data_IF_933694664414
#
_entry.id   IF_933694664414
#
_cell.length_a   1.000
_cell.length_b   1.000
_cell.length_c   1.000
_cell.angle_alpha   90.00
_cell.angle_beta   90.00
_cell.angle_gamma   90.00
#
_symmetry.space_group_name_H-M   'P 1'
#
loop_
_entity.id
_entity.type
_entity.pdbx_description
1 polymer ?
#
# COMPACT_ATOMS: atom_id res chain seq x y z
N UNK A 1 49.90 -99.23 -18.36
CA UNK A 1 50.66 -98.08 -18.82
C UNK A 1 49.81 -97.21 -19.33
N UNK A 2 49.30 -95.95 -18.85
CA UNK A 2 48.70 -94.75 -19.87
C UNK A 2 48.34 -94.10 -18.22
N UNK A 3 49.21 -92.90 -18.77
CA UNK A 3 48.80 -91.72 -17.56
C UNK A 3 47.51 -91.11 -18.18
N UNK A 4 46.70 -90.50 -17.60
CA UNK A 4 45.78 -89.94 -17.68
C UNK A 4 45.60 -88.37 -17.14
N UNK A 5 46.05 -87.23 -18.14
CA UNK A 5 46.22 -86.17 -17.48
C UNK A 5 44.80 -85.43 -17.36
N UNK A 6 44.56 -85.08 -15.80
CA UNK A 6 43.39 -84.64 -15.43
C UNK A 6 43.74 -83.05 -15.94
N UNK A 7 43.13 -82.44 -16.86
CA UNK A 7 43.13 -81.23 -17.00
C UNK A 7 41.97 -80.44 -16.04
N UNK A 8 41.99 -79.82 -14.91
CA UNK A 8 41.34 -78.87 -14.57
C UNK A 8 40.90 -77.84 -15.36
N UNK A 9 39.88 -77.59 -15.31
CA UNK A 9 39.13 -75.91 -16.30
C UNK A 9 38.70 -75.28 -14.85
N UNK A 10 39.90 -74.28 -14.66
CA UNK A 10 39.13 -72.93 -14.40
C UNK A 10 37.87 -72.20 -14.48
N UNK A 11 36.98 -72.23 -13.86
CA UNK A 11 35.71 -71.34 -14.13
C UNK A 11 36.11 -69.93 -13.81
N UNK A 12 36.25 -69.31 -15.06
CA UNK A 12 36.58 -67.70 -14.86
C UNK A 12 35.36 -67.15 -14.56
N UNK A 13 34.86 -66.50 -13.53
CA UNK A 13 34.25 -65.84 -12.54
C UNK A 13 33.89 -64.44 -13.38
N UNK A 14 33.20 -64.19 -14.32
CA UNK A 14 32.49 -63.13 -15.48
C UNK A 14 32.13 -62.09 -13.79
N UNK A 15 33.25 -61.12 -14.08
CA UNK A 15 32.82 -60.24 -12.65
C UNK A 15 31.30 -58.73 -13.39
N UNK A 16 30.18 -59.33 -13.43
CA UNK A 16 29.07 -58.54 -13.40
C UNK A 16 29.65 -57.14 -13.22
N UNK A 17 29.88 -55.82 -14.25
CA UNK A 17 29.89 -54.56 -14.04
C UNK A 17 28.84 -54.04 -13.83
N UNK A 18 28.71 -53.14 -12.52
CA UNK A 18 28.02 -52.54 -11.81
C UNK A 18 26.92 -51.57 -12.77
N UNK A 19 25.68 -52.03 -13.23
CA UNK A 19 24.33 -51.09 -13.64
C UNK A 19 25.00 -49.61 -13.81
N UNK A 20 24.94 -48.93 -14.32
CA UNK A 20 24.42 -47.05 -14.29
C UNK A 20 23.65 -46.67 -13.15
N UNK A 21 24.27 -45.79 -12.46
CA UNK A 21 23.12 -45.17 -11.55
C UNK A 21 22.66 -44.08 -11.99
N UNK A 22 21.25 -44.66 -13.08
CA UNK A 22 20.59 -43.50 -13.88
C UNK A 22 19.44 -42.33 -12.90
N UNK A 23 19.13 -43.53 -12.11
CA UNK A 23 18.10 -43.12 -10.86
C UNK A 23 18.39 -41.85 -9.99
N UNK A 24 19.93 -41.50 -9.76
CA UNK A 24 20.00 -40.92 -8.99
C UNK A 24 20.37 -39.32 -9.51
N UNK A 25 20.41 -39.15 -10.78
CA UNK A 25 20.61 -38.11 -11.29
C UNK A 25 18.72 -36.91 -11.65
N UNK A 26 17.93 -37.88 -11.64
CA UNK A 26 16.39 -37.41 -11.74
C UNK A 26 16.01 -37.04 -10.62
N UNK A 27 16.38 -38.21 -9.72
CA UNK A 27 15.88 -37.45 -8.16
C UNK A 27 16.97 -36.16 -8.10
N UNK A 28 17.96 -36.31 -7.96
CA UNK A 28 18.70 -34.74 -7.48
C UNK A 28 18.06 -33.32 -8.33
N UNK A 29 17.71 -34.10 -9.71
CA UNK A 29 16.86 -32.81 -11.14
C UNK A 29 15.89 -32.70 -10.15
N UNK A 30 15.14 -33.56 -9.81
CA UNK A 30 13.74 -33.19 -8.90
C UNK A 30 14.20 -32.91 -7.59
N UNK A 31 14.74 -33.07 -6.71
CA UNK A 31 14.52 -32.03 -5.48
C UNK A 31 15.37 -30.90 -5.57
N UNK A 32 16.48 -30.53 -6.58
CA UNK A 32 16.81 -29.30 -7.03
C UNK A 32 15.68 -28.52 -7.09
N UNK A 33 14.48 -28.83 -8.41
CA UNK A 33 13.49 -28.37 -8.78
C UNK A 33 12.61 -28.07 -7.59
N UNK A 34 12.34 -28.84 -6.56
CA UNK A 34 11.42 -28.57 -5.25
C UNK A 34 11.88 -27.74 -4.67
N UNK A 35 12.82 -27.40 -3.99
CA UNK A 35 14.15 -26.57 -3.82
C UNK A 35 13.40 -25.06 -4.16
N UNK A 36 14.27 -25.30 -5.65
CA UNK A 36 13.88 -24.00 -6.32
C UNK A 36 12.88 -23.28 -6.30
N UNK A 37 11.89 -24.19 -6.42
CA UNK A 37 9.86 -24.19 -6.57
C UNK A 37 9.96 -23.11 -5.24
N UNK A 38 10.59 -23.88 -4.28
CA UNK A 38 10.22 -23.50 -2.43
C UNK A 38 10.87 -22.08 -2.14
N UNK A 39 11.94 -21.94 -2.59
CA UNK A 39 12.78 -20.32 -2.70
C UNK A 39 12.18 -19.26 -3.06
N UNK A 40 11.37 -19.70 -4.79
CA UNK A 40 10.55 -18.81 -5.33
C UNK A 40 9.61 -18.28 -4.28
N UNK A 41 8.59 -19.13 -4.21
CA UNK A 41 7.56 -19.09 -2.96
C UNK A 41 8.06 -18.18 -2.09
N UNK A 42 8.44 -18.54 -1.07
CA UNK A 42 9.19 -17.85 0.04
C UNK A 42 9.36 -16.57 -0.23
N UNK A 43 10.50 -16.69 -1.32
CA UNK A 43 10.57 -14.83 -1.42
C UNK A 43 9.56 -14.46 -2.08
N UNK A 44 8.48 -14.84 -3.16
CA UNK A 44 7.47 -14.23 -3.66
C UNK A 44 6.65 -13.54 -2.44
N UNK A 45 6.36 -14.53 -0.99
CA UNK A 45 5.49 -14.23 -0.12
C UNK A 45 6.26 -13.31 0.25
N UNK A 46 7.37 -13.17 0.71
CA UNK A 46 8.37 -11.89 1.40
C UNK A 46 8.33 -10.43 0.90
N UNK A 47 8.16 -10.82 -0.72
CA UNK A 47 8.16 -9.32 -1.62
C UNK A 47 7.00 -8.78 -1.44
N UNK A 48 5.31 -9.71 -0.95
CA UNK A 48 4.29 -9.27 -1.30
C UNK A 48 3.75 -8.57 -0.17
N UNK A 49 4.38 -9.28 0.96
CA UNK A 49 4.56 -8.77 2.72
C UNK A 49 5.37 -7.55 2.33
N UNK A 50 6.40 -7.38 2.21
CA UNK A 50 7.28 -6.12 2.17
C UNK A 50 6.81 -4.71 1.06
N UNK A 51 6.07 -5.31 -0.14
CA UNK A 51 5.08 -4.46 -1.24
C UNK A 51 3.65 -3.59 -0.36
N UNK A 52 3.39 -4.68 0.70
CA UNK A 52 2.35 -3.27 1.53
C UNK A 52 2.56 -2.64 2.17
N UNK A 53 3.75 -2.40 2.45
CA UNK A 53 4.64 -1.77 3.74
C UNK A 53 4.92 -0.25 2.80
N UNK A 54 4.80 0.82 3.65
CA UNK A 54 5.16 2.45 3.10
C UNK A 54 6.50 2.29 2.58
N UNK A 55 7.45 1.88 3.51
CA UNK A 55 8.92 1.59 3.55
C UNK A 55 9.16 1.42 1.78
N UNK A 56 8.66 0.29 1.28
CA UNK A 56 8.23 -0.40 -0.02
C UNK A 56 8.29 0.61 -1.30
N UNK A 57 7.26 1.58 -1.24
CA UNK A 57 7.01 2.42 -1.69
C UNK A 57 8.28 3.43 -1.86
N UNK A 58 8.61 4.08 -0.66
CA UNK A 58 9.71 5.03 -0.83
C UNK A 58 11.05 4.15 -1.28
N UNK A 59 11.57 2.70 -0.80
CA UNK A 59 12.69 2.10 -1.68
C UNK A 59 12.48 2.02 -2.82
N UNK A 60 10.95 1.68 -3.60
CA UNK A 60 11.17 1.87 -5.09
C UNK A 60 11.42 3.14 -6.02
N UNK A 61 10.19 3.98 -5.34
CA UNK A 61 9.73 5.49 -6.00
C UNK A 61 10.29 6.35 -5.03
N UNK A 62 11.21 6.23 -4.53
CA UNK A 62 11.78 8.03 -3.53
C UNK A 62 11.33 9.20 -3.88
N UNK A 63 11.61 9.50 -5.34
CA UNK A 63 11.58 11.07 -5.25
C UNK A 63 10.32 11.30 -5.67
N UNK A 64 9.06 10.31 -6.37
CA UNK A 64 8.59 10.87 -5.88
C UNK A 64 7.17 10.33 -4.91
N UNK A 65 8.02 9.64 -3.93
CA UNK A 65 7.40 9.03 -2.47
C UNK A 65 7.80 10.58 -1.33
N UNK A 66 8.86 11.34 -2.00
CA UNK A 66 9.46 11.77 -0.62
C UNK A 66 8.56 13.06 -0.17
N UNK A 67 7.67 13.65 -1.00
CA UNK A 67 7.28 14.45 -0.50
C UNK A 67 5.81 14.20 0.12
N UNK A 68 5.49 12.57 0.48
CA UNK A 68 4.43 11.99 1.42
C UNK A 68 4.57 11.13 2.04
N UNK A 69 5.83 10.64 2.48
CA UNK A 69 6.25 9.86 3.34
C UNK A 69 6.33 10.52 4.92
N UNK A 70 6.88 11.59 5.08
CA UNK A 70 6.90 12.55 6.35
C UNK A 70 5.72 12.92 5.90
N UNK A 71 4.37 12.96 5.96
CA UNK A 71 3.07 13.70 6.00
C UNK A 71 2.58 12.51 6.71
N UNK A 72 2.94 10.81 6.34
CA UNK A 72 2.04 9.84 6.99
C UNK A 72 2.79 9.82 8.20
N UNK A 73 4.27 9.64 8.41
CA UNK A 73 5.05 9.41 9.53
C UNK A 73 5.01 10.93 10.90
N UNK A 74 3.99 11.60 10.01
CA UNK A 74 4.12 12.36 11.11
C UNK A 74 2.92 12.07 12.07
N UNK A 75 3.68 12.75 13.80
CA UNK A 75 2.98 12.31 14.62
C UNK A 75 1.63 13.22 14.59
N UNK A 76 0.62 12.90 14.97
CA UNK A 76 -0.37 13.82 15.50
C UNK A 76 -0.37 14.49 17.05
N UNK A 77 -0.47 16.01 17.09
CA UNK A 77 -0.01 16.30 17.96
C UNK A 77 1.24 17.40 17.97
N UNK A 78 1.96 17.00 16.93
CA UNK A 78 3.30 17.82 16.35
C UNK A 78 2.70 18.65 15.27
N UNK A 79 3.89 19.50 15.32
CA UNK A 79 3.97 19.88 14.26
C UNK A 79 4.58 19.44 13.19
N UNK A 80 4.51 19.42 11.93
CA UNK A 80 4.44 18.59 10.33
C UNK A 80 4.60 19.29 9.53
N UNK A 81 4.83 19.03 8.20
CA UNK A 81 5.00 19.92 6.81
C UNK A 81 4.27 18.93 5.95
N UNK A 82 3.01 19.53 4.95
CA UNK A 82 2.53 18.71 4.35
C UNK A 82 3.29 18.74 3.04
N UNK A 83 2.80 18.02 1.93
CA UNK A 83 2.98 17.18 0.60
C UNK A 83 4.08 18.79 -0.17
N UNK A 84 3.62 19.87 -0.13
CA UNK A 84 3.97 20.92 -0.87
C UNK A 84 5.08 21.26 0.24
N UNK A 85 5.86 21.03 0.97
CA UNK A 85 6.56 21.36 2.47
C UNK A 85 6.02 22.96 3.12
N UNK A 86 4.85 23.22 2.87
CA UNK A 86 4.48 24.52 3.99
C UNK A 86 4.05 23.91 5.46
N UNK A 87 4.33 24.11 6.39
CA UNK A 87 3.88 24.16 7.85
C UNK A 87 3.12 24.18 8.37
N UNK A 88 2.56 22.95 9.06
CA UNK A 88 0.86 22.38 9.43
C UNK A 88 1.21 22.55 10.97
N UNK A 89 0.54 22.84 12.06
CA UNK A 89 0.60 23.41 13.04
C UNK A 89 0.50 21.95 14.00
N UNK A 90 -1.00 21.23 13.46
CA UNK A 90 -0.24 19.70 14.10
C UNK A 90 -0.81 18.85 12.82
N UNK A 91 0.05 17.83 12.87
CA UNK A 91 0.22 16.55 12.02
C UNK A 91 -1.23 15.64 12.00
N UNK A 92 -2.29 16.26 13.36
CA UNK A 92 -3.47 15.75 13.49
C UNK A 92 -4.28 16.06 12.21
N UNK A 93 -4.41 17.04 11.86
CA UNK A 93 -5.23 17.64 10.49
C UNK A 93 -5.09 16.70 9.35
N UNK A 94 -3.86 16.13 9.71
CA UNK A 94 -3.81 15.20 8.02
C UNK A 94 -4.30 13.74 8.32
N UNK A 95 -4.88 13.63 7.53
CA UNK A 95 -5.69 11.72 7.58
C UNK A 95 -4.79 10.75 7.50
N UNK A 96 -3.49 11.35 6.53
CA UNK A 96 -2.52 10.06 6.45
C UNK A 96 -1.63 9.89 7.97
N UNK A 97 -1.73 10.80 8.50
CA UNK A 97 -1.03 11.00 10.16
C UNK A 97 -2.07 9.87 10.72
N UNK A 98 -2.90 10.46 11.10
CA UNK A 98 -3.74 10.08 12.25
C UNK A 98 -4.71 8.21 11.47
N UNK A 99 -4.38 7.89 10.68
CA UNK A 99 -4.68 6.95 10.25
C UNK A 99 -3.44 5.84 10.43
N UNK A 100 -1.95 6.39 9.99
CA UNK A 100 -1.30 5.56 10.13
C UNK A 100 -1.14 5.23 12.05
N UNK A 101 -1.68 6.13 12.82
CA UNK A 101 -1.79 5.65 14.04
C UNK A 101 -2.38 4.50 14.61
N UNK A 102 -3.68 4.53 13.66
CA UNK A 102 -4.46 3.13 13.86
C UNK A 102 -3.79 1.83 12.80
N UNK A 103 -2.73 2.13 12.61
CA UNK A 103 -2.09 0.88 11.80
C UNK A 103 -2.41 0.91 10.38
N UNK A 104 -3.14 2.24 9.69
CA UNK A 104 -3.50 1.86 7.94
C UNK A 104 -2.44 1.92 7.39
N UNK A 105 -2.50 1.44 6.53
CA UNK A 105 -1.20 2.02 5.61
C UNK A 105 -1.56 2.67 4.43
N UNK A 106 -0.72 3.22 3.25
CA UNK A 106 -0.63 3.90 2.29
C UNK A 106 -1.78 3.46 1.67
N UNK A 107 -1.65 1.49 1.27
CA UNK A 107 -2.14 0.68 -0.23
C UNK A 107 -3.96 0.88 0.53
N UNK A 108 -4.08 1.28 2.08
CA UNK A 108 -5.63 1.10 2.32
C UNK A 108 -6.52 1.98 1.74
N UNK A 109 -5.87 3.51 1.71
CA UNK A 109 -6.12 4.10 0.79
C UNK A 109 -6.16 4.50 -0.72
N UNK A 110 -4.76 4.20 -0.97
CA UNK A 110 -4.21 3.71 -2.94
C UNK A 110 -4.49 2.55 -2.95
N UNK A 111 -5.73 2.10 -2.52
CA UNK A 111 -6.08 0.68 -3.61
C UNK A 111 -5.33 0.22 -4.63
N UNK A 112 -4.61 -0.77 -4.86
CA UNK A 112 -4.22 -0.92 -5.96
C UNK A 112 -5.10 -1.51 -7.22
N UNK A 113 -5.25 -0.78 -8.38
CA UNK A 113 -5.45 -1.76 -9.74
C UNK A 113 -4.37 -2.82 -9.96
N UNK A 114 -4.53 -3.74 -10.44
CA UNK A 114 -3.44 -3.97 -11.01
C UNK A 114 -2.59 -3.43 -12.71
N UNK A 115 -3.51 -3.02 -13.37
CA UNK A 115 -3.08 -2.40 -14.14
C UNK A 115 -2.78 -1.08 -13.98
N UNK A 116 -2.78 -0.48 -13.00
CA UNK A 116 -2.04 0.99 -12.88
C UNK A 116 -0.42 0.36 -12.16
N UNK A 117 -0.24 -0.90 -11.32
CA UNK A 117 0.37 -1.03 -11.04
C UNK A 117 1.81 -1.80 -11.75
N UNK A 118 1.22 -2.26 -13.01
CA UNK A 118 2.14 -2.72 -14.32
C UNK A 118 2.19 -1.76 -15.02
N UNK A 119 1.83 -0.65 -15.24
CA UNK A 119 2.08 0.69 -15.82
C UNK A 119 3.03 1.13 -15.13
N UNK A 120 3.25 1.67 -13.56
CA UNK A 120 3.74 2.37 -12.53
C UNK A 120 5.27 1.58 -12.80
N UNK A 121 5.23 0.20 -12.46
CA UNK A 121 5.95 -0.51 -13.25
C UNK A 121 7.01 -0.89 -14.17
N UNK A 122 6.48 -0.53 -15.44
CA UNK A 122 6.83 0.02 -16.63
C UNK A 122 7.21 1.18 -16.48
N UNK A 123 7.11 2.22 -16.05
CA UNK A 123 7.48 3.45 -16.12
C UNK A 123 8.38 3.70 -15.04
N UNK A 124 8.88 3.06 -13.87
CA UNK A 124 9.97 2.73 -13.29
C UNK A 124 11.09 2.30 -13.83
N UNK A 125 10.72 0.64 -14.34
CA UNK A 125 12.07 0.03 -15.46
C UNK A 125 12.47 0.91 -16.50
N UNK A 126 11.95 1.70 -16.86
CA UNK A 126 12.30 2.56 -18.28
C UNK A 126 12.65 3.45 -17.90
N UNK A 127 12.38 4.19 -16.58
CA UNK A 127 12.96 5.35 -15.85
C UNK A 127 12.20 6.32 -16.69
N UNK A 128 11.23 6.74 -17.50
CA UNK A 128 9.98 7.23 -17.91
C UNK A 128 8.78 7.58 -16.46
N UNK A 129 9.04 7.92 -15.72
CA UNK A 129 8.09 8.34 -14.33
C UNK A 129 7.67 9.38 -14.15
N UNK A 130 6.92 10.06 -13.39
CA UNK A 130 6.84 11.71 -13.41
C UNK A 130 7.09 12.05 -11.61
N UNK A 131 8.30 12.78 -11.82
CA UNK A 131 8.77 13.52 -10.63
C UNK A 131 8.82 14.76 -10.40
N UNK A 132 8.30 16.00 -9.76
CA UNK A 132 6.82 15.19 -8.90
C UNK A 132 6.00 14.44 -9.48
N UNK A 133 5.38 13.84 -8.72
CA UNK A 133 3.60 13.65 -9.20
C UNK A 133 2.91 14.39 -9.15
N UNK A 134 2.46 14.65 -10.44
CA UNK A 134 1.02 14.88 -10.93
C UNK A 134 0.17 15.30 -9.88
N UNK A 135 -0.35 16.78 -9.35
CA UNK A 135 -1.19 16.33 -8.60
C UNK A 135 -2.58 16.04 -8.37
N UNK A 136 -2.97 15.16 -7.24
CA UNK A 136 -4.44 14.17 -8.04
C UNK A 136 -4.90 14.70 -6.14
N UNK A 137 -6.28 14.85 -6.23
CA UNK A 137 -7.03 15.13 -5.23
C UNK A 137 -7.55 14.30 -4.84
N UNK A 138 -8.07 14.16 -3.27
CA UNK A 138 -8.20 13.00 -2.57
C UNK A 138 -9.90 12.56 -3.59
N UNK A 139 -10.78 13.45 -4.00
CA UNK A 139 -11.97 13.44 -4.78
C UNK A 139 -10.94 12.53 -6.12
N UNK A 140 -10.59 12.97 -6.98
CA UNK A 140 -10.13 12.20 -7.98
C UNK A 140 -9.83 11.19 -7.66
N UNK A 141 -8.65 10.50 -6.71
CA UNK A 141 -8.61 9.12 -5.90
C UNK A 141 -9.74 8.41 -6.18
N UNK A 142 -10.37 9.12 -5.34
CA UNK A 142 -11.78 8.48 -5.26
C UNK A 142 -12.52 7.80 -6.09
N UNK A 143 -12.51 8.76 -7.64
CA UNK A 143 -13.20 8.47 -8.60
C UNK A 143 -12.50 7.47 -10.19
N UNK A 144 -11.17 8.13 -9.70
CA UNK A 144 -10.23 7.09 -10.40
C UNK A 144 -10.69 5.24 -9.98
N UNK A 145 -11.13 4.94 -8.85
CA UNK A 145 -11.77 3.73 -8.22
C UNK A 145 -13.02 3.20 -8.56
N UNK A 146 -13.65 4.03 -9.46
CA UNK A 146 -15.00 4.18 -9.90
C UNK A 146 -16.52 4.36 -8.93
N UNK A 147 -16.13 4.96 -8.18
CA UNK A 147 -16.74 5.32 -6.65
C UNK A 147 -17.30 6.80 -7.31
N UNK A 148 -18.71 6.96 -7.27
CA UNK A 148 -19.05 8.30 -7.67
C UNK A 148 -19.01 9.40 -6.29
N UNK A 149 -18.63 8.89 -4.60
CA UNK A 149 -18.80 9.90 -3.58
C UNK A 149 -17.55 8.82 -2.80
N UNK A 150 -17.14 10.20 -2.28
CA UNK A 150 -16.22 9.81 -1.04
C UNK A 150 -17.25 8.64 0.27
N UNK A 151 -18.34 8.22 0.44
CA UNK A 151 -18.74 8.02 1.19
C UNK A 151 -18.46 6.03 1.05
N UNK A 152 -18.75 5.95 0.29
CA UNK A 152 -18.43 4.47 -0.21
C UNK A 152 -16.99 4.31 0.06
N UNK A 153 -16.16 4.73 -0.08
CA UNK A 153 -14.86 4.65 0.25
C UNK A 153 -14.21 4.78 1.77
N UNK A 154 -15.42 5.56 2.15
CA UNK A 154 -14.70 5.88 3.52
C UNK A 154 -15.35 5.44 4.96
N UNK A 155 -16.59 4.96 4.49
CA UNK A 155 -17.91 5.01 5.04
C UNK A 155 -18.10 3.29 4.79
N UNK A 156 -17.05 2.44 5.04
CA UNK A 156 -17.82 0.93 5.11
C UNK A 156 -17.11 0.35 6.42
N UNK A 157 -17.83 -0.76 6.48
CA UNK A 157 -17.82 -1.62 7.68
C UNK A 157 -16.41 -1.89 8.08
N UNK A 158 -15.07 -1.48 7.64
CA UNK A 158 -13.89 -1.68 7.64
C UNK A 158 -12.88 -0.25 8.43
N UNK A 159 -13.63 0.48 7.79
CA UNK A 159 -13.15 1.61 7.74
C UNK A 159 -14.52 2.79 8.86
N UNK A 160 -14.67 3.70 8.68
CA UNK A 160 -15.97 4.35 9.65
C UNK A 160 -17.34 3.50 9.00
N UNK A 161 -17.91 2.75 9.94
CA UNK A 161 -19.16 1.60 9.76
C UNK A 161 -20.04 2.51 10.48
N UNK A 162 -20.44 3.85 10.10
CA UNK A 162 -21.49 4.39 10.09
C UNK A 162 -21.95 5.70 9.55
N UNK A 163 -23.34 6.07 9.46
CA UNK A 163 -24.04 6.62 8.35
C UNK A 163 -23.81 7.70 8.38
N UNK A 164 -24.02 8.84 8.15
CA UNK A 164 -24.50 10.52 7.92
C UNK A 164 -24.94 11.29 9.20
N UNK A 165 -26.05 10.63 9.63
CA UNK A 165 -27.08 10.60 10.92
C UNK A 165 -26.29 10.23 11.88
N UNK A 166 -25.28 9.58 11.87
CA UNK A 166 -24.15 9.26 13.16
C UNK A 166 -23.39 10.18 13.10
N UNK A 167 -22.89 10.52 11.94
CA UNK A 167 -21.62 11.45 11.85
C UNK A 167 -22.29 12.81 12.60
N UNK A 168 -23.33 13.12 11.79
CA UNK A 168 -24.12 14.59 12.44
C UNK A 168 -23.74 14.89 14.05
N UNK A 169 -24.71 13.79 14.73
CA UNK A 169 -24.24 13.90 16.09
C UNK A 169 -23.32 13.61 16.51
N UNK A 170 -21.90 12.93 16.00
CA UNK A 170 -20.98 12.85 16.65
C UNK A 170 -20.43 14.27 16.57
N UNK A 171 -20.63 14.90 15.51
CA UNK A 171 -20.25 16.18 15.28
C UNK A 171 -21.26 17.55 15.37
N UNK A 172 -22.23 17.16 16.88
CA UNK A 172 -23.14 18.54 17.32
C UNK A 172 -22.70 19.49 17.75
N UNK A 173 -21.57 19.10 18.50
CA UNK A 173 -20.17 19.75 19.23
C UNK A 173 -20.29 21.20 18.25
N UNK A 174 -19.82 20.89 16.70
CA UNK A 174 -19.90 22.11 15.96
C UNK A 174 -21.13 23.49 15.72
N UNK A 175 -22.20 22.88 16.50
CA UNK A 175 -23.61 24.29 16.35
C UNK A 175 -24.01 23.77 15.09
N UNK A 176 -24.72 25.16 15.12
CA UNK A 176 -25.73 25.41 13.75
C UNK A 176 -24.71 25.08 12.18
N UNK A 177 -23.60 25.67 12.15
CA UNK A 177 -22.46 25.33 10.67
C UNK A 177 -22.05 23.86 11.03
N UNK A 178 -22.44 22.85 11.05
CA UNK A 178 -22.48 21.42 11.13
C UNK A 178 -22.08 20.93 9.52
N UNK A 179 -20.64 20.72 8.92
CA UNK A 179 -20.37 20.32 8.12
C UNK A 179 -21.30 18.75 7.62
N UNK A 180 -21.72 18.45 8.05
CA UNK A 180 -22.00 16.98 8.26
C UNK A 180 -23.59 16.87 8.22
N UNK A 181 -24.17 18.34 8.78
CA UNK A 181 -25.51 18.30 8.45
C UNK A 181 -25.76 18.93 6.90
N UNK A 182 -26.39 18.26 5.99
CA UNK A 182 -26.94 19.04 4.47
C UNK A 182 -27.47 19.99 4.22
N UNK A 183 -27.14 20.78 4.85
CA UNK A 183 -27.98 22.19 4.60
C UNK A 183 -27.86 22.88 3.24
N UNK A 184 -27.02 22.76 2.50
CA UNK A 184 -25.96 22.64 1.33
C UNK A 184 -26.47 21.86 0.29
N UNK A 185 -27.18 20.94 0.65
CA UNK A 185 -26.64 19.09 0.19
C UNK A 185 -25.35 17.85 0.67
N UNK A 186 -25.49 17.22 -0.10
CA UNK A 186 -24.17 15.94 1.16
C UNK A 186 -23.04 16.91 0.41
N UNK A 187 -21.85 17.01 1.37
CA UNK A 187 -20.45 17.70 0.78
C UNK A 187 -19.68 16.20 0.90
N UNK A 188 -18.83 15.82 -0.29
CA UNK A 188 -17.75 14.84 -0.34
C UNK A 188 -16.86 14.84 0.74
N UNK A 189 -16.51 13.90 1.68
CA UNK A 189 -16.00 13.78 2.62
C UNK A 189 -14.70 14.73 2.63
N UNK A 190 -14.03 14.37 1.33
CA UNK A 190 -12.46 15.02 0.50
C UNK A 190 -12.84 15.79 0.28
N UNK A 191 -13.56 17.15 0.46
CA UNK A 191 -13.48 18.51 0.25
C UNK A 191 -13.10 18.92 1.48
N UNK A 192 -13.36 18.62 2.84
CA UNK A 192 -12.77 19.38 4.14
C UNK A 192 -11.29 18.10 4.41
N UNK A 193 -11.95 16.89 4.30
CA UNK A 193 -10.56 15.88 4.75
C UNK A 193 -9.61 16.09 4.13
N UNK A 194 -8.80 16.20 4.06
CA UNK A 194 -6.87 16.04 3.16
C UNK A 194 -6.07 15.19 4.02
N UNK A 195 -5.50 14.20 2.85
CA UNK A 195 -4.73 13.15 3.33
C UNK A 195 -3.23 13.49 4.02
N UNK A 196 -2.99 14.75 3.19
CA UNK A 196 -1.27 14.92 2.98
C UNK A 196 -1.15 16.43 3.38
N UNK A 197 -2.13 16.99 3.76
CA UNK A 197 -1.98 17.96 3.95
C UNK A 197 -2.91 18.76 5.35
N UNK A 198 -2.89 19.91 5.94
CA UNK A 198 -4.19 20.20 6.50
C UNK A 198 -5.20 20.31 6.34
N UNK A 199 -6.03 19.49 6.75
CA UNK A 199 -7.81 19.52 6.62
C UNK A 199 -8.42 20.78 6.81
N UNK A 200 -9.22 20.86 5.91
CA UNK A 200 -9.90 22.63 6.27
C UNK A 200 -11.26 22.52 6.49
N UNK A 201 -11.50 23.01 7.02
CA UNK A 201 -13.45 23.63 6.83
C UNK A 201 -13.38 24.60 6.21
N UNK A 202 -14.34 23.67 5.05
CA UNK A 202 -14.87 24.54 3.85
C UNK A 202 -15.70 25.36 3.95
N UNK A 203 -16.40 25.42 5.28
CA UNK A 203 -18.11 26.33 5.62
C UNK A 203 -17.49 27.80 5.89
N UNK A 204 -16.08 27.82 6.42
CA UNK A 204 -15.59 28.96 6.38
C UNK A 204 -15.67 29.89 5.34
N UNK A 205 -15.75 29.65 3.99
CA UNK A 205 -15.81 30.12 2.59
C UNK A 205 -16.76 31.36 2.48
N UNK A 206 -17.85 31.05 3.76
CA UNK A 206 -18.63 31.83 3.77
C UNK A 206 -19.82 32.07 4.96
N UNK A 207 -19.16 31.16 5.73
CA UNK A 207 -20.13 31.20 7.22
C UNK A 207 -18.31 31.87 8.22
N UNK A 208 -18.37 32.68 8.86
CA UNK A 208 -17.02 33.41 9.31
C UNK A 208 -16.96 32.87 10.57
N UNK A 209 -18.15 32.35 11.35
CA UNK A 209 -18.52 31.96 12.27
C UNK A 209 -18.71 30.32 12.42
N UNK A 210 -18.17 29.42 11.44
CA UNK A 210 -18.12 28.56 11.61
C UNK A 210 -17.13 28.25 12.50
N UNK A 211 -17.07 26.97 13.23
CA UNK A 211 -16.34 26.33 14.03
C UNK A 211 -15.20 25.25 13.31
N UNK A 212 -13.91 25.93 13.09
CA UNK A 212 -12.72 25.52 12.82
C UNK A 212 -12.21 24.47 14.06
N UNK A 213 -12.16 23.19 13.29
CA UNK A 213 -11.48 22.05 14.54
C UNK A 213 -10.16 22.78 14.87
N UNK A 214 -9.55 21.92 16.55
CA UNK A 214 -7.97 22.32 16.31
C UNK A 214 -7.48 21.62 15.29
N UNK A 215 -6.23 22.51 14.78
CA UNK A 215 -5.56 22.22 14.03
C UNK A 215 -5.74 22.12 12.75
N UNK A 216 -7.13 22.79 12.20
CA UNK A 216 -7.51 22.62 10.44
C UNK A 216 -7.25 23.85 10.59
N UNK A 217 -7.60 23.94 8.95
CA UNK A 217 -7.52 25.54 8.21
C UNK A 217 -8.86 25.87 8.47
N UNK A 218 -9.29 27.58 8.47
CA UNK A 218 -9.91 27.88 7.87
C UNK A 218 -10.07 28.19 5.95
N UNK A 219 -11.02 28.26 5.01
CA UNK A 219 -10.70 28.20 3.89
C UNK A 219 -9.82 29.34 3.62
N UNK A 220 -10.08 30.22 4.15
CA UNK A 220 -8.86 31.65 3.94
C UNK A 220 -7.15 31.14 4.07
N UNK A 221 -7.11 30.48 5.60
CA UNK A 221 -6.05 30.15 5.40
C UNK A 221 -5.33 29.28 4.92
N UNK A 222 -5.87 28.28 4.11
CA UNK A 222 -5.72 27.31 3.31
C UNK A 222 -5.49 27.46 1.88
N UNK A 223 -5.41 28.67 1.20
CA UNK A 223 -5.03 29.44 0.41
C UNK A 223 -5.26 28.60 -0.79
N UNK A 224 -6.50 28.12 -0.72
CA UNK A 224 -7.62 27.12 -1.70
C UNK A 224 -7.49 28.06 -2.68
#
# INVERSE_FOLDING_TARGET
>A
MSDNDEKTVEAQEAGAKPAPKCTDKRKRLGITLVCVVAVLVVAGAGFMVWHEQPNFCNAICHDPMDPYLPTFEATPGEPATDKWGNEVEDAGSMLAAVHNQVGKTCMDCHVPQLDEQMTEGMEWVSGNYDSPLGERTATQLVEARGLENSDEFCMNSSCHPYGRDELEKKTAWMGKINPHTPQHGEQKCTTCHKAHRASVNYCTQCHTDAVVPDSWLSYTDSKL
#
